data_IF_034914321302
#
_entry.id   IF_034914321302
#
_cell.length_a   1.000
_cell.length_b   1.000
_cell.length_c   1.000
_cell.angle_alpha   90.00
_cell.angle_beta   90.00
_cell.angle_gamma   90.00
#
_symmetry.space_group_name_H-M   'P 1'
#
loop_
_entity.id
_entity.type
_entity.pdbx_description
1 polymer ?
#
# COMPACT_ATOMS: atom_id res chain seq x y z
N UNK A 1 -17.00 2.94 -19.03
CA UNK A 1 -16.11 2.91 -18.32
C UNK A 1 -14.78 2.89 -19.55
N UNK A 2 -13.90 3.16 -19.68
CA UNK A 2 -13.11 3.09 -21.40
C UNK A 2 -11.78 1.94 -21.05
N UNK A 3 -11.95 1.21 -19.80
CA UNK A 3 -11.08 -0.12 -20.10
C UNK A 3 -9.24 0.59 -19.66
N UNK A 4 -9.08 1.84 -18.98
CA UNK A 4 -8.20 2.56 -18.98
C UNK A 4 -7.28 2.06 -17.80
N UNK A 5 -6.28 1.26 -17.31
CA UNK A 5 -5.75 0.86 -16.24
C UNK A 5 -4.51 1.33 -15.88
N UNK A 6 -4.32 2.29 -14.68
CA UNK A 6 -3.49 2.48 -14.23
C UNK A 6 -2.75 2.08 -12.87
N UNK A 7 -1.54 1.79 -12.46
CA UNK A 7 -0.83 1.10 -11.68
C UNK A 7 0.72 1.86 -11.26
N UNK A 8 1.00 1.78 -10.05
CA UNK A 8 2.14 2.02 -9.62
C UNK A 8 3.21 1.64 -9.48
N UNK A 9 4.80 1.58 -9.72
CA UNK A 9 5.99 0.35 -8.88
C UNK A 9 6.38 1.81 -8.20
N UNK A 10 6.72 0.76 -6.84
CA UNK A 10 7.87 1.68 -6.33
C UNK A 10 9.23 0.54 -6.19
N UNK A 11 10.13 0.66 -7.31
CA UNK A 11 11.06 -0.57 -7.72
C UNK A 11 12.28 -0.03 -6.99
N UNK A 12 12.75 -1.39 -6.33
CA UNK A 12 14.47 -1.12 -5.76
C UNK A 12 15.29 -2.29 -6.94
N UNK A 13 16.07 -1.44 -7.86
CA UNK A 13 17.20 -1.66 -8.73
C UNK A 13 18.22 -0.60 -8.94
N UNK A 14 19.55 -1.53 -9.45
CA UNK A 14 21.08 -0.91 -9.20
C UNK A 14 20.69 0.16 -10.67
N UNK A 15 20.86 1.13 -10.54
CA UNK A 15 21.22 1.97 -11.88
C UNK A 15 21.84 3.11 -11.28
N UNK A 16 22.52 3.97 -11.99
CA UNK A 16 23.56 4.93 -12.15
C UNK A 16 23.19 5.97 -11.20
N UNK A 17 21.70 6.25 -10.78
CA UNK A 17 21.06 7.20 -9.66
C UNK A 17 20.86 6.27 -8.33
N UNK A 18 21.38 5.36 -8.33
CA UNK A 18 20.77 4.63 -6.61
C UNK A 18 22.19 3.60 -6.21
N UNK A 19 23.23 4.00 -7.54
CA UNK A 19 24.23 2.99 -6.90
C UNK A 19 24.85 3.35 -5.64
N UNK A 20 25.32 4.41 -5.15
CA UNK A 20 25.95 4.80 -3.96
C UNK A 20 24.80 4.96 -2.81
N UNK A 21 23.44 4.09 -2.97
CA UNK A 21 22.76 4.63 -1.86
C UNK A 21 22.58 2.70 -1.61
N UNK A 22 22.66 1.86 -2.71
CA UNK A 22 21.91 1.14 -1.91
C UNK A 22 23.40 -0.24 -1.35
N UNK A 23 24.38 0.44 -0.92
CA UNK A 23 25.26 -0.50 -0.57
C UNK A 23 25.03 -1.93 -1.36
N UNK A 24 25.69 -3.35 0.02
CA UNK A 24 25.81 -4.21 -0.39
C UNK A 24 24.65 -5.02 -1.01
N UNK A 25 23.39 -4.47 -0.99
CA UNK A 25 22.69 -5.34 -1.74
C UNK A 25 22.67 -4.88 -3.09
N UNK A 26 23.08 -3.66 -3.42
CA UNK A 26 23.44 -3.58 -5.15
C UNK A 26 23.29 -4.61 -5.73
N UNK A 27 24.55 -5.75 -5.37
CA UNK A 27 24.66 -6.70 -6.39
C UNK A 27 23.43 -7.68 -6.73
N UNK A 28 22.33 -7.82 -5.74
CA UNK A 28 21.02 -8.41 -6.62
C UNK A 28 19.93 -8.02 -7.19
N UNK A 29 19.94 -6.18 -6.79
CA UNK A 29 19.14 -5.74 -7.39
C UNK A 29 19.13 -5.29 -8.59
N UNK A 30 18.90 -6.86 -9.45
CA UNK A 30 19.39 -5.91 -11.29
C UNK A 30 18.17 -5.78 -11.71
N UNK A 31 17.86 -4.42 -12.22
CA UNK A 31 16.73 -3.52 -12.95
C UNK A 31 15.98 -5.02 -13.95
N UNK A 32 16.33 -5.68 -14.84
CA UNK A 32 16.23 -6.74 -15.16
C UNK A 32 14.50 -7.28 -14.63
N UNK A 33 14.93 -7.55 -12.99
CA UNK A 33 13.61 -8.58 -12.40
C UNK A 33 13.03 -7.56 -11.82
N UNK A 34 12.60 -6.07 -12.22
CA UNK A 34 11.78 -5.42 -12.09
C UNK A 34 10.78 -5.30 -13.35
N UNK A 35 11.51 -5.40 -14.45
CA UNK A 35 10.81 -5.25 -16.10
C UNK A 35 9.83 -6.08 -15.74
N UNK A 36 9.60 -7.56 -15.48
CA UNK A 36 8.08 -8.24 -15.43
C UNK A 36 7.05 -7.33 -14.71
N UNK A 37 7.17 -7.10 -13.77
CA UNK A 37 5.87 -6.35 -13.46
C UNK A 37 5.50 -5.31 -14.44
N UNK A 38 6.38 -4.65 -14.69
CA UNK A 38 5.92 -3.32 -15.84
C UNK A 38 5.17 -4.11 -17.23
N UNK A 39 5.90 -5.03 -17.59
CA UNK A 39 5.35 -5.65 -18.68
C UNK A 39 3.95 -6.34 -18.22
N UNK A 40 3.81 -6.65 -16.84
CA UNK A 40 2.58 -7.46 -16.26
C UNK A 40 1.36 -6.18 -17.04
N UNK A 41 1.49 -5.15 -16.03
CA UNK A 41 0.58 -4.06 -15.68
C UNK A 41 0.33 -3.18 -17.18
N UNK A 42 1.49 -3.37 -18.26
CA UNK A 42 0.92 -3.07 -19.37
C UNK A 42 0.66 -4.29 -20.69
N UNK A 43 0.32 -5.16 -20.07
CA UNK A 43 -0.11 -6.56 -20.64
C UNK A 43 -1.92 -6.22 -20.88
N UNK A 44 -2.32 -6.96 -21.98
CA UNK A 44 -3.71 -7.23 -22.04
C UNK A 44 -4.12 -8.19 -20.92
N UNK A 45 -3.15 -8.79 -20.07
CA UNK A 45 -3.31 -9.56 -18.83
C UNK A 45 -3.31 -9.28 -17.58
N UNK A 46 -3.08 -7.92 -17.99
CA UNK A 46 -3.54 -7.44 -16.30
C UNK A 46 -5.01 -6.85 -15.99
N UNK A 47 -5.00 -7.29 -15.02
CA UNK A 47 -6.38 -7.78 -14.12
C UNK A 47 -6.35 -6.98 -13.23
N UNK A 48 -5.63 -6.13 -12.71
CA UNK A 48 -5.58 -4.86 -11.61
C UNK A 48 -5.58 -3.84 -12.15
N UNK A 49 -6.02 -2.51 -11.14
CA UNK A 49 -5.76 -1.35 -11.94
C UNK A 49 -6.15 -0.33 -10.27
N UNK A 50 -5.22 0.49 -10.14
CA UNK A 50 -5.42 1.27 -8.54
C UNK A 50 -3.93 0.91 -7.51
N UNK A 51 -3.49 -0.13 -8.33
CA UNK A 51 -2.59 -0.90 -7.37
C UNK A 51 -1.42 -0.85 -7.32
N UNK A 52 -0.31 -0.40 -6.14
CA UNK A 52 1.29 0.03 -6.49
C UNK A 52 1.83 -1.30 -5.45
N UNK A 53 2.76 -1.70 -6.65
CA UNK A 53 3.86 -2.69 -6.61
C UNK A 53 5.10 -1.92 -5.68
N UNK A 54 5.81 -3.04 -4.79
CA UNK A 54 6.90 -2.46 -4.59
C UNK A 54 7.99 -3.70 -5.28
N UNK A 55 8.60 -3.83 -5.46
CA UNK A 55 9.66 -4.83 -6.68
C UNK A 55 11.20 -4.64 -6.73
N UNK A 56 11.82 -5.44 -6.11
CA UNK A 56 13.43 -5.90 -6.27
C UNK A 56 13.83 -6.97 -6.19
N UNK A 57 14.53 -7.47 -6.71
CA UNK A 57 16.05 -8.29 -6.30
C UNK A 57 15.36 -9.72 -6.36
N UNK A 58 13.80 -9.80 -7.19
CA UNK A 58 13.64 -11.00 -7.54
C UNK A 58 12.09 -11.12 -6.44
N UNK A 59 11.86 -10.35 -5.69
CA UNK A 59 10.72 -9.90 -5.04
C UNK A 59 9.32 -9.18 -5.81
N UNK A 60 8.83 -9.49 -5.59
CA UNK A 60 7.34 -8.79 -5.71
C UNK A 60 5.85 -8.54 -4.57
N UNK A 61 5.81 -7.94 -4.15
CA UNK A 61 4.41 -7.51 -3.42
C UNK A 61 3.95 -6.34 -3.55
N UNK A 62 2.65 -6.12 -2.76
CA UNK A 62 2.09 -5.33 -2.97
C UNK A 62 2.47 -4.12 -1.97
N UNK A 63 2.27 -2.89 -2.21
CA UNK A 63 1.85 -2.20 -1.02
C UNK A 63 0.43 -1.29 -0.73
N UNK A 64 -0.02 -1.05 0.22
CA UNK A 64 -1.47 -0.90 0.40
C UNK A 64 -1.69 0.08 2.07
N UNK A 65 -2.57 0.72 1.91
CA UNK A 65 -3.19 1.06 3.08
C UNK A 65 -4.15 0.76 4.13
N UNK A 66 -3.89 0.57 5.40
CA UNK A 66 -4.92 -0.30 6.31
C UNK A 66 -5.19 1.00 6.86
N UNK A 67 -6.73 0.25 7.51
CA UNK A 67 -7.57 1.58 8.49
C UNK A 67 -7.71 0.75 9.76
N UNK A 68 -7.16 1.03 10.66
CA UNK A 68 -7.28 0.88 12.15
C UNK A 68 -8.65 0.81 12.57
N UNK A 69 -9.41 -0.25 13.39
CA UNK A 69 -10.79 -0.15 14.24
C UNK A 69 -10.71 1.05 14.74
N UNK A 70 -10.13 2.20 15.74
CA UNK A 70 -9.90 3.44 16.19
C UNK A 70 -11.14 3.65 17.32
N UNK A 71 -11.45 4.61 17.40
CA UNK A 71 -12.31 4.52 18.96
C UNK A 71 -13.46 5.12 18.09
N UNK A 72 -14.88 5.08 18.81
CA UNK A 72 -15.92 5.66 18.08
C UNK A 72 -16.67 6.19 19.17
N UNK A 73 -16.81 7.70 19.40
CA UNK A 73 -18.11 8.28 19.91
C UNK A 73 -19.05 9.24 19.55
N UNK A 74 -20.02 9.57 20.04
CA UNK A 74 -20.83 10.32 19.65
C UNK A 74 -20.14 12.50 19.19
N UNK A 75 -19.66 12.60 20.47
CA UNK A 75 -18.87 13.87 19.94
C UNK A 75 -16.95 13.19 20.60
N UNK A 76 -16.23 14.00 19.38
CA UNK A 76 -14.98 13.41 19.62
C UNK A 76 -14.33 14.72 19.93
N UNK A 77 -13.01 14.79 21.05
CA UNK A 77 -12.42 15.94 21.45
C UNK A 77 -11.19 15.59 20.89
N UNK A 78 -9.87 17.04 20.99
CA UNK A 78 -8.70 16.31 20.72
C UNK A 78 -7.89 15.47 22.18
N UNK A 79 -8.51 16.04 23.28
CA UNK A 79 -8.23 15.11 24.47
C UNK A 79 -8.83 13.62 24.34
N UNK A 80 -9.60 13.28 23.58
CA UNK A 80 -9.74 12.19 23.11
C UNK A 80 -9.26 11.03 22.42
N UNK A 81 -8.63 11.92 21.86
CA UNK A 81 -7.86 11.31 20.49
C UNK A 81 -6.33 11.03 21.15
N UNK A 82 -6.08 12.52 22.03
CA UNK A 82 -4.32 12.00 22.55
C UNK A 82 -4.54 11.01 23.90
N UNK A 83 -5.64 10.74 24.70
CA UNK A 83 -5.91 9.66 25.85
C UNK A 83 -6.05 8.16 24.83
N UNK A 84 -6.17 8.09 23.74
CA UNK A 84 -6.53 6.81 22.81
C UNK A 84 -5.56 6.58 21.73
N UNK A 85 -4.53 7.69 21.71
CA UNK A 85 -3.58 7.62 20.39
C UNK A 85 -2.82 6.34 20.33
N UNK A 86 -2.58 5.26 21.43
CA UNK A 86 -1.99 3.79 21.27
C UNK A 86 -3.31 3.03 20.88
N UNK A 87 -4.32 3.10 20.95
CA UNK A 87 -5.58 2.12 20.13
C UNK A 87 -5.68 2.70 19.14
N UNK A 88 -5.67 4.24 18.60
CA UNK A 88 -6.07 4.32 17.44
C UNK A 88 -4.81 3.91 16.54
N UNK A 89 -3.53 4.05 16.41
CA UNK A 89 -2.31 3.77 16.20
C UNK A 89 -2.18 2.05 16.09
N UNK A 90 -3.00 1.22 17.29
CA UNK A 90 -2.39 -0.10 16.91
C UNK A 90 -3.09 -0.96 15.68
N UNK A 91 -2.00 -1.15 15.16
CA UNK A 91 -2.35 -2.06 13.49
C UNK A 91 -2.23 -3.77 13.73
N UNK A 92 -2.61 -3.76 14.77
CA UNK A 92 -2.68 -5.52 15.05
C UNK A 92 -4.06 -6.39 14.37
N UNK A 93 -5.18 -5.25 14.65
CA UNK A 93 -6.43 -5.38 13.77
C UNK A 93 -6.49 -4.43 12.30
N UNK A 94 -6.83 -4.40 11.22
CA UNK A 94 -6.97 -3.83 10.20
C UNK A 94 -7.55 -4.11 9.60
N UNK A 95 -8.66 -3.39 8.51
CA UNK A 95 -9.09 -3.55 7.26
C UNK A 95 -7.67 -2.73 5.86
N UNK A 96 -8.11 -3.16 4.41
CA UNK A 96 -7.38 -2.87 3.93
C UNK A 96 -8.52 -1.89 2.63
N UNK A 97 -8.57 -1.04 2.98
CA UNK A 97 -10.09 -0.37 2.34
C UNK A 97 -9.63 -0.17 0.99
N UNK A 98 -10.15 -0.36 -0.07
CA UNK A 98 -10.29 -0.40 -1.57
C UNK A 98 -11.13 0.50 -1.99
N UNK A 99 -11.83 1.01 -1.26
CA UNK A 99 -13.00 2.27 -1.97
C UNK A 99 -13.27 3.23 -0.23
N UNK A 100 -13.74 4.09 -0.63
CA UNK A 100 -14.58 4.74 0.48
C UNK A 100 -16.24 3.59 1.31
N UNK A 101 -16.26 2.71 0.81
CA UNK A 101 -17.37 2.21 1.21
C UNK A 101 -17.11 1.21 1.74
N UNK A 102 -16.03 0.34 2.05
CA UNK A 102 -14.68 -0.27 2.73
C UNK A 102 -15.17 0.48 4.12
N UNK A 103 -14.31 1.57 4.38
CA UNK A 103 -14.89 2.55 5.85
C UNK A 103 -16.09 2.88 6.02
N UNK A 104 -16.77 3.05 5.32
CA UNK A 104 -18.64 3.32 5.87
C UNK A 104 -18.73 1.97 6.54
N UNK A 105 -18.91 0.81 5.62
CA UNK A 105 -19.19 -0.40 6.44
C UNK A 105 -18.22 -0.56 8.16
N UNK A 106 -17.04 -0.25 8.05
CA UNK A 106 -16.42 -0.13 9.05
C UNK A 106 -17.10 0.90 10.34
N UNK A 107 -17.28 1.64 10.17
CA UNK A 107 -17.75 2.83 11.10
C UNK A 107 -19.31 2.40 11.18
N UNK A 108 -19.94 1.66 10.12
CA UNK A 108 -21.25 1.44 10.66
C UNK A 108 -21.20 0.02 11.81
N UNK A 109 -20.35 -1.01 11.86
CA UNK A 109 -20.29 -1.94 12.42
C UNK A 109 -19.51 -1.68 13.99
N UNK A 110 -18.80 -0.23 13.84
CA UNK A 110 -18.07 0.15 15.41
C UNK A 110 -19.66 0.94 15.91
N UNK A 111 -20.61 1.13 15.31
CA UNK A 111 -22.03 1.38 15.71
C UNK A 111 -22.99 0.46 16.39
N UNK A 112 -22.87 -0.38 16.00
CA UNK A 112 -23.76 -1.77 16.39
C UNK A 112 -23.15 -2.22 17.72
#
# INVERSE_FOLDING_TARGET
KKDIKVNVLAPMARTRMTEELLGPMAKDLHPELVTPVVAFCASKECSVTGEVFSAGGGRVGRIFWGVTPGVHKAEISGEDIRDNIDTIMDTSEMIVASSPTDEMMMMAKAKA
#
